data_IF_860175646900
#
_entry.id   IF_860175646900
#
_cell.length_a   1.000
_cell.length_b   1.000
_cell.length_c   1.000
_cell.angle_alpha   90.00
_cell.angle_beta   90.00
_cell.angle_gamma   90.00
#
_symmetry.space_group_name_H-M   'P 1'
#
loop_
_entity.id
_entity.type
_entity.pdbx_description
1 polymer ?
#
# COMPACT_ATOMS: atom_id res chain seq x y z
N UNK A 1 -56.25 15.63 46.91
CA UNK A 1 -55.17 16.47 46.50
C UNK A 1 -55.46 16.25 44.83
N UNK A 2 -54.95 17.54 44.28
CA UNK A 2 -55.21 17.38 42.78
C UNK A 2 -53.36 17.13 41.99
N UNK A 3 -53.31 16.65 40.89
CA UNK A 3 -52.36 16.67 39.79
C UNK A 3 -51.36 18.00 39.54
N UNK A 4 -50.22 17.55 39.02
CA UNK A 4 -49.87 17.62 37.47
C UNK A 4 -48.48 17.12 36.93
N UNK A 5 -48.59 16.52 35.89
CA UNK A 5 -46.72 16.01 35.24
C UNK A 5 -46.58 17.53 34.83
N UNK A 6 -45.14 17.72 34.85
CA UNK A 6 -44.34 18.34 34.06
C UNK A 6 -43.30 17.92 33.35
N UNK A 7 -43.00 17.64 32.28
CA UNK A 7 -41.40 16.90 31.65
C UNK A 7 -40.12 17.61 31.82
N UNK A 8 -39.48 16.62 31.68
CA UNK A 8 -37.92 17.12 31.55
C UNK A 8 -37.77 17.36 30.09
N UNK A 9 -37.86 18.86 29.70
CA UNK A 9 -37.52 19.03 28.50
C UNK A 9 -35.39 18.96 27.97
N UNK A 10 -35.12 18.20 27.30
CA UNK A 10 -33.63 18.16 27.20
C UNK A 10 -34.04 18.51 25.47
N UNK A 11 -33.72 20.24 25.16
CA UNK A 11 -33.65 19.59 24.05
C UNK A 11 -31.64 20.48 23.95
N UNK A 12 -30.97 19.81 23.30
CA UNK A 12 -30.24 20.23 22.32
C UNK A 12 -29.86 19.03 21.97
N UNK A 13 -29.78 19.30 20.54
CA UNK A 13 -29.28 18.49 19.69
C UNK A 13 -28.06 19.38 19.33
N UNK A 14 -26.59 18.70 19.93
CA UNK A 14 -25.27 19.55 19.67
C UNK A 14 -25.28 18.68 18.10
N UNK A 15 -25.56 19.53 17.41
CA UNK A 15 -24.77 19.35 16.12
C UNK A 15 -23.44 20.16 16.02
N UNK A 16 -22.67 18.56 15.94
CA UNK A 16 -20.80 18.56 15.93
C UNK A 16 -20.97 18.89 14.80
N UNK A 17 -19.98 20.27 14.43
CA UNK A 17 -19.80 20.75 12.53
C UNK A 17 -19.09 19.66 12.54
N UNK A 18 -19.12 18.85 11.29
CA UNK A 18 -18.82 17.62 10.47
C UNK A 18 -16.80 18.57 9.69
N UNK A 19 -16.80 19.54 10.41
CA UNK A 19 -15.37 20.00 10.18
C UNK A 19 -14.47 19.78 10.94
N UNK A 20 -14.87 19.44 12.39
CA UNK A 20 -13.71 19.55 13.53
C UNK A 20 -13.27 17.58 13.27
N UNK A 21 -14.24 17.19 13.47
CA UNK A 21 -14.18 15.35 13.75
C UNK A 21 -13.06 14.98 12.06
N UNK A 22 -13.40 16.08 11.44
CA UNK A 22 -12.15 15.57 9.77
C UNK A 22 -10.90 16.33 10.18
N UNK A 23 -11.08 17.55 10.86
CA UNK A 23 -9.81 17.91 11.04
C UNK A 23 -8.59 17.73 12.20
N UNK A 24 -9.39 17.03 13.36
CA UNK A 24 -8.78 15.84 14.35
C UNK A 24 -8.22 14.22 13.81
N UNK A 25 -9.13 14.06 12.26
CA UNK A 25 -8.61 12.53 12.11
C UNK A 25 -7.55 13.14 11.13
N UNK A 26 -7.64 13.90 10.35
CA UNK A 26 -6.36 14.54 9.67
C UNK A 26 -4.64 14.10 10.42
N UNK A 27 -5.28 15.43 11.80
CA UNK A 27 -4.03 15.28 12.60
C UNK A 27 -3.52 13.97 13.04
N UNK A 28 -3.89 13.54 13.67
CA UNK A 28 -3.70 11.96 14.17
C UNK A 28 -3.15 11.50 12.93
N UNK A 29 -3.45 11.47 11.84
CA UNK A 29 -3.09 10.75 10.01
C UNK A 29 -2.00 11.27 10.12
N UNK A 30 -1.37 12.61 10.12
CA UNK A 30 -0.09 13.14 9.95
C UNK A 30 0.60 12.97 11.47
N UNK A 31 0.40 12.44 12.37
CA UNK A 31 1.43 12.05 13.43
C UNK A 31 1.17 10.65 13.55
N UNK A 32 0.64 9.67 13.11
CA UNK A 32 1.02 8.44 12.78
C UNK A 32 1.95 8.19 11.38
N UNK A 33 1.78 9.15 10.10
CA UNK A 33 2.38 9.32 9.12
C UNK A 33 4.33 9.30 9.32
N UNK A 34 3.84 10.28 10.52
CA UNK A 34 5.27 11.26 11.04
C UNK A 34 6.17 9.63 11.86
N UNK A 35 4.91 9.26 12.87
CA UNK A 35 5.85 7.60 13.40
C UNK A 35 6.16 6.63 12.26
N UNK A 36 5.57 6.57 11.39
CA UNK A 36 5.74 5.70 10.00
C UNK A 36 7.05 6.05 9.26
N UNK A 37 6.75 7.67 9.13
CA UNK A 37 8.42 8.04 8.62
C UNK A 37 9.75 7.60 9.58
N UNK A 38 9.47 7.40 10.72
CA UNK A 38 10.43 7.95 12.01
C UNK A 38 10.87 6.54 11.91
N UNK A 39 10.12 5.60 11.96
CA UNK A 39 10.02 4.26 11.89
C UNK A 39 11.30 3.68 10.64
N UNK A 40 10.35 3.94 9.70
CA UNK A 40 10.65 3.83 7.91
C UNK A 40 12.25 4.42 8.25
N UNK A 41 12.24 5.34 9.02
CA UNK A 41 14.02 6.02 9.22
C UNK A 41 14.80 4.69 9.57
N UNK A 42 14.08 4.99 11.23
CA UNK A 42 15.16 4.10 11.85
C UNK A 42 15.26 2.11 11.12
N UNK A 43 14.11 1.55 10.53
CA UNK A 43 14.23 0.70 9.67
C UNK A 43 15.27 0.72 8.42
N UNK A 44 15.55 1.81 8.47
CA UNK A 44 16.11 1.93 7.43
C UNK A 44 18.09 1.79 7.47
N UNK A 45 18.16 2.54 9.28
CA UNK A 45 19.39 2.87 10.25
C UNK A 45 19.79 1.49 10.83
N UNK A 46 18.85 0.37 11.22
CA UNK A 46 18.49 -0.78 12.15
C UNK A 46 18.87 -2.01 11.06
N UNK A 47 18.72 -2.29 9.45
CA UNK A 47 18.50 -3.05 8.81
C UNK A 47 19.21 -2.27 7.61
N UNK A 48 20.52 -2.93 7.06
CA UNK A 48 20.92 -2.71 5.87
C UNK A 48 20.50 -3.27 4.42
N UNK A 49 19.55 -2.24 4.00
CA UNK A 49 19.30 -2.50 2.80
C UNK A 49 18.71 -3.90 2.41
N UNK A 50 17.68 -5.10 2.93
CA UNK A 50 17.25 -5.80 2.10
C UNK A 50 16.26 -5.61 1.28
N UNK A 51 16.84 -4.76 0.01
CA UNK A 51 16.48 -4.38 -1.10
C UNK A 51 16.22 -5.74 -2.38
N UNK A 52 15.07 -5.87 -2.42
CA UNK A 52 14.35 -6.64 -3.45
C UNK A 52 13.51 -6.65 -4.58
N UNK A 53 13.34 -8.06 -5.45
CA UNK A 53 12.78 -7.65 -6.71
C UNK A 53 10.99 -8.19 -6.14
N UNK A 54 10.51 -7.95 -6.83
CA UNK A 54 8.70 -8.42 -6.86
C UNK A 54 9.04 -9.09 -8.18
N UNK A 55 8.79 -10.47 -8.28
CA UNK A 55 8.61 -11.55 -9.43
C UNK A 55 7.35 -12.22 -9.39
N UNK A 56 6.53 -11.43 -10.53
CA UNK A 56 5.42 -12.17 -10.95
C UNK A 56 5.61 -13.08 -11.94
N UNK A 57 5.18 -14.64 -11.92
CA UNK A 57 5.35 -15.68 -13.38
C UNK A 57 4.06 -15.40 -13.99
N UNK A 58 3.51 -14.48 -14.41
CA UNK A 58 2.33 -14.35 -15.03
C UNK A 58 3.03 -13.94 -16.61
N UNK A 59 2.92 -14.91 -17.77
CA UNK A 59 3.28 -14.31 -19.06
C UNK A 59 4.71 -15.29 -19.19
N UNK A 60 5.70 -14.76 -19.75
CA UNK A 60 6.85 -14.71 -19.66
C UNK A 60 7.66 -14.57 -17.67
N UNK A 61 6.71 -14.07 -17.40
CA UNK A 61 7.35 -13.42 -16.13
C UNK A 61 7.79 -12.17 -15.98
N UNK A 62 7.88 -11.50 -14.80
CA UNK A 62 8.39 -9.76 -15.05
C UNK A 62 8.69 -9.75 -13.58
N UNK A 63 9.36 -8.86 -13.30
CA UNK A 63 10.19 -8.20 -12.09
C UNK A 63 9.00 -6.69 -12.35
N UNK A 64 8.40 -6.56 -11.13
CA UNK A 64 7.95 -5.12 -11.07
C UNK A 64 8.86 -4.07 -10.83
N UNK A 65 8.66 -3.02 -11.02
CA UNK A 65 9.43 -1.35 -11.58
C UNK A 65 8.52 -0.60 -11.45
N UNK A 66 9.31 0.64 -10.91
CA UNK A 66 8.21 2.02 -10.32
C UNK A 66 9.67 2.87 -11.34
N UNK A 67 9.11 3.60 -12.14
CA UNK A 67 10.15 4.22 -12.96
C UNK A 67 9.84 5.96 -12.42
N UNK A 68 10.86 6.91 -12.67
CA UNK A 68 10.74 8.28 -12.11
C UNK A 68 10.02 8.89 -12.60
N UNK A 69 8.62 8.95 -14.04
CA UNK A 69 7.35 9.51 -14.13
C UNK A 69 6.20 8.89 -12.98
N UNK A 70 6.53 8.02 -12.38
CA UNK A 70 5.46 7.14 -11.41
C UNK A 70 4.75 6.33 -12.22
N UNK A 71 4.97 6.05 -13.16
CA UNK A 71 4.64 4.86 -14.51
C UNK A 71 5.35 3.52 -13.46
N UNK A 72 3.94 2.44 -13.81
CA UNK A 72 4.48 0.55 -13.02
C UNK A 72 4.48 -0.32 -13.98
N UNK A 73 5.21 -0.90 -14.04
CA UNK A 73 5.49 -2.16 -14.73
C UNK A 73 5.78 -3.37 -14.37
N UNK A 74 5.96 -4.46 -14.90
CA UNK A 74 6.91 -5.54 -14.82
C UNK A 74 7.54 -5.58 -16.18
N UNK A 75 9.25 -5.88 -15.63
CA UNK A 75 9.89 -6.09 -16.93
C UNK A 75 10.66 -7.69 -16.74
N UNK A 76 11.17 -8.16 -17.86
CA UNK A 76 11.77 -9.45 -17.76
C UNK A 76 12.83 -9.61 -17.21
N UNK A 77 14.19 -8.96 -17.68
CA UNK A 77 15.11 -9.00 -16.87
C UNK A 77 15.14 -7.73 -16.24
N UNK A 78 15.84 -7.88 -14.12
CA UNK A 78 15.77 -7.08 -13.90
C UNK A 78 16.36 -5.91 -14.00
N UNK A 79 15.81 -4.50 -13.85
CA UNK A 79 16.38 -2.84 -14.24
C UNK A 79 17.07 -2.54 -12.73
N UNK A 80 17.48 -1.42 -12.82
CA UNK A 80 17.93 -0.42 -11.53
C UNK A 80 16.20 0.01 -10.65
N UNK A 81 15.26 0.22 -11.88
CA UNK A 81 14.12 0.62 -11.05
C UNK A 81 13.30 -0.75 -10.54
N UNK A 82 13.75 -2.18 -11.07
CA UNK A 82 13.21 -2.84 -10.12
C UNK A 82 13.03 -3.13 -8.65
N UNK A 83 14.48 -2.81 -8.65
CA UNK A 83 15.21 -2.83 -7.03
C UNK A 83 13.68 -1.73 -6.02
N UNK A 84 13.30 -2.84 -5.14
CA UNK A 84 12.37 -2.01 -4.45
C UNK A 84 12.85 -2.29 -2.91
N UNK A 85 11.99 -1.53 -1.91
CA UNK A 85 12.65 -2.06 -0.69
C UNK A 85 10.85 -1.74 0.02
N UNK A 86 10.37 -3.02 0.30
CA UNK A 86 8.90 -3.33 1.25
C UNK A 86 9.23 -3.37 2.85
N UNK A 87 8.60 -2.53 3.32
CA UNK A 87 9.05 -1.98 4.12
C UNK A 87 7.59 -2.61 5.24
N UNK A 88 7.76 -3.64 7.00
CA UNK A 88 6.62 -3.59 7.71
C UNK A 88 6.22 -2.20 8.01
N UNK A 89 4.94 -1.48 8.11
CA UNK A 89 4.25 -0.69 8.86
C UNK A 89 3.93 -1.33 10.05
N UNK A 90 3.42 -2.42 10.22
CA UNK A 90 2.76 -3.60 11.02
C UNK A 90 2.67 -4.83 10.55
N UNK A 91 2.59 -5.87 11.47
CA UNK A 91 1.92 -7.08 10.80
C UNK A 91 1.64 -7.48 9.73
N UNK A 92 2.10 -7.52 8.94
CA UNK A 92 1.00 -8.32 7.45
C UNK A 92 0.71 -6.75 6.93
N UNK A 93 1.17 -5.94 7.31
CA UNK A 93 1.18 -4.48 6.49
C UNK A 93 1.83 -3.82 5.99
N UNK A 94 2.35 -3.28 4.59
CA UNK A 94 3.61 -3.27 4.13
C UNK A 94 3.23 -1.78 3.16
N UNK A 95 4.66 -1.05 3.18
CA UNK A 95 5.06 -0.28 1.97
C UNK A 95 5.53 -0.87 1.54
N UNK A 96 5.72 -0.38 -0.57
CA UNK A 96 6.97 -0.84 -1.16
C UNK A 96 6.46 0.52 -2.24
N UNK A 97 8.59 0.87 -2.07
CA UNK A 97 8.90 2.16 -2.08
C UNK A 97 10.32 1.62 -3.68
N UNK A 98 10.38 2.15 -4.33
CA UNK A 98 11.13 2.12 -5.30
C UNK A 98 12.49 2.89 -5.05
N UNK A 99 13.60 2.06 -4.92
CA UNK A 99 14.97 2.65 -4.22
C UNK A 99 15.35 3.60 -5.19
N UNK A 100 15.44 3.33 -6.45
CA UNK A 100 16.02 4.18 -7.81
C UNK A 100 15.07 5.69 -7.86
N UNK A 101 14.22 5.35 -7.68
CA UNK A 101 12.93 6.27 -8.17
C UNK A 101 12.34 7.01 -6.86
N UNK A 102 12.52 6.85 -5.38
CA UNK A 102 12.26 7.37 -4.07
C UNK A 102 10.61 7.55 -4.26
N UNK A 103 9.85 6.27 -5.23
CA UNK A 103 8.51 6.37 -5.51
C UNK A 103 8.03 5.71 -4.26
N UNK A 104 6.66 5.25 -3.74
CA UNK A 104 6.05 4.73 -3.00
C UNK A 104 4.88 4.05 -4.19
N UNK A 105 4.59 2.68 -4.55
CA UNK A 105 3.82 2.11 -4.78
C UNK A 105 2.45 2.36 -3.71
N UNK A 106 0.91 3.15 -4.79
CA UNK A 106 -0.04 3.41 -4.38
C UNK A 106 -1.07 2.92 -5.11
N UNK A 107 -2.14 2.82 -4.44
CA UNK A 107 -3.27 2.26 -5.54
C UNK A 107 -4.71 3.24 -4.77
N UNK A 108 -5.02 4.03 -5.89
CA UNK A 108 -6.57 4.68 -5.67
C UNK A 108 -7.44 4.00 -5.75
N UNK A 109 -8.56 4.47 -5.08
CA UNK A 109 -10.07 3.67 -4.99
C UNK A 109 -10.80 3.50 -6.45
N UNK A 110 -9.94 3.66 -7.35
CA UNK A 110 -10.55 2.85 -8.81
C UNK A 110 -9.71 1.36 -8.79
N UNK A 111 -8.48 1.40 -8.51
CA UNK A 111 -7.30 0.08 -8.44
C UNK A 111 -7.01 0.07 -9.36
N UNK A 112 -6.04 1.53 -9.51
CA UNK A 112 -4.98 2.14 -10.27
C UNK A 112 -3.64 2.41 -9.40
N UNK A 113 -2.98 1.58 -9.67
CA UNK A 113 -1.45 1.45 -9.00
C UNK A 113 -0.61 2.38 -9.87
N UNK A 114 0.28 3.13 -9.20
CA UNK A 114 1.21 4.08 -9.61
C UNK A 114 2.48 4.80 -8.92
N UNK A 115 3.41 5.35 -8.67
CA UNK A 115 4.26 5.73 -8.13
C UNK A 115 4.27 7.23 -7.90
N UNK A 116 3.90 7.15 -6.40
CA UNK A 116 3.96 8.67 -5.97
C UNK A 116 4.83 8.81 -4.68
N UNK A 117 5.28 10.22 -5.08
CA UNK A 117 6.79 10.81 -4.12
C UNK A 117 6.24 10.74 -2.71
N UNK A 118 4.74 11.06 -2.45
CA UNK A 118 4.42 11.08 -0.96
C UNK A 118 3.61 9.82 -0.37
N UNK A 119 3.82 9.18 0.40
CA UNK A 119 3.40 8.16 1.02
C UNK A 119 1.79 9.10 1.96
N UNK A 120 1.02 7.88 1.53
CA UNK A 120 -0.38 7.75 1.56
C UNK A 120 -0.92 6.88 2.44
N UNK A 121 -2.49 6.39 2.54
CA UNK A 121 -2.76 5.58 3.37
C UNK A 121 -3.01 4.44 1.62
N UNK A 122 -3.25 5.21 0.80
CA UNK A 122 -3.45 4.32 -0.76
C UNK A 122 -1.82 3.77 -1.11
N UNK A 123 -0.83 3.52 -0.25
CA UNK A 123 0.51 3.05 -0.40
C UNK A 123 0.44 1.95 0.27
N UNK A 124 -0.56 1.70 1.30
CA UNK A 124 -0.49 1.06 2.46
C UNK A 124 -1.38 -0.68 1.66
N UNK A 125 -0.46 -1.87 1.40
CA UNK A 125 -0.80 -3.07 1.13
C UNK A 125 -0.90 -3.86 2.43
N UNK A 126 -1.48 -5.03 2.66
CA UNK A 126 -1.84 -6.22 3.40
C UNK A 126 -0.86 -7.06 2.28
N UNK A 127 0.13 -7.75 2.97
CA UNK A 127 0.81 -8.75 2.30
C UNK A 127 0.15 -9.67 3.24
N UNK A 128 0.29 -10.83 2.27
CA UNK A 128 -0.53 -12.13 2.16
C UNK A 128 0.37 -13.85 1.67
N UNK A 129 1.26 -14.47 2.31
CA UNK A 129 1.45 -15.59 1.96
C UNK A 129 0.51 -16.31 1.48
N UNK A 130 0.70 -17.01 0.17
CA UNK A 130 -0.20 -18.02 -0.45
C UNK A 130 0.01 -19.08 0.16
N UNK A 131 -0.87 -20.22 -0.11
CA UNK A 131 -0.39 -22.04 -0.72
C UNK A 131 0.43 -22.43 -1.56
N UNK A 132 0.76 -21.65 -2.24
CA UNK A 132 1.93 -21.68 -3.49
C UNK A 132 3.19 -21.11 -2.58
N UNK A 133 3.11 -20.62 -2.03
CA UNK A 133 4.64 -19.50 -1.47
C UNK A 133 4.67 -18.53 -2.30
N UNK A 134 3.81 -17.77 -2.71
CA UNK A 134 3.90 -16.62 -2.98
C UNK A 134 2.90 -15.45 -2.34
N UNK A 135 3.36 -13.97 -2.83
CA UNK A 135 3.04 -13.39 -2.08
C UNK A 135 1.58 -12.57 -2.82
N UNK A 136 0.43 -12.19 -1.92
CA UNK A 136 -0.33 -11.34 -2.42
C UNK A 136 0.11 -9.95 -2.16
N UNK A 137 -0.53 -8.48 -2.80
CA UNK A 137 -0.80 -7.21 -1.86
C UNK A 137 -1.66 -7.00 -1.98
N UNK A 138 -2.79 -7.10 -1.15
CA UNK A 138 -3.70 -6.10 -1.35
C UNK A 138 -3.88 -4.74 -0.92
N UNK A 139 -4.65 -3.55 -1.25
CA UNK A 139 -4.81 -2.32 -1.00
C UNK A 139 -5.43 -2.20 0.30
N UNK A 140 -5.29 -2.08 1.63
CA UNK A 140 -6.08 -1.73 2.89
C UNK A 140 -7.49 -1.15 3.03
N UNK A 141 -7.08 0.11 1.79
CA UNK A 141 -8.79 0.76 1.95
C UNK A 141 -9.11 0.11 0.61
N UNK A 142 -8.75 -0.29 0.07
CA UNK A 142 -10.46 -1.03 -1.25
C UNK A 142 -10.44 -2.66 -1.22
N UNK A 143 -9.07 -3.63 -0.62
CA UNK A 143 -8.90 -4.82 -0.72
C UNK A 143 -8.82 -5.28 -2.29
N UNK A 144 -8.34 -4.41 -3.42
CA UNK A 144 -8.12 -4.38 -4.29
C UNK A 144 -6.40 -4.78 -4.51
N UNK A 145 -6.10 -5.74 -5.29
CA UNK A 145 -5.12 -6.69 -5.33
C UNK A 145 -4.17 -6.04 -6.27
N UNK A 146 -2.51 -5.70 -6.00
CA UNK A 146 -1.60 -5.72 -7.10
C UNK A 146 -1.86 -6.38 -8.46
N UNK A 147 -1.59 -6.37 -9.56
CA UNK A 147 -1.82 -6.83 -10.48
C UNK A 147 -0.98 -7.26 -12.13
N UNK A 148 -0.22 -7.76 -12.58
CA UNK A 148 0.41 -7.82 -13.66
C UNK A 148 -0.56 -8.64 -14.62
N UNK A 149 -0.40 -8.42 -16.15
CA UNK A 149 -1.29 -8.76 -17.30
C UNK A 149 0.26 -9.92 -17.77
N UNK A 150 -0.17 -10.28 -18.76
CA UNK A 150 0.66 -11.21 -19.61
C UNK A 150 1.13 -10.63 -20.21
N UNK A 151 1.14 -9.36 -20.69
CA UNK A 151 1.94 -8.72 -21.36
C UNK A 151 3.24 -7.70 -20.14
N UNK A 152 2.91 -8.09 -19.15
CA UNK A 152 3.80 -7.02 -18.17
C UNK A 152 3.37 -5.71 -17.84
N UNK A 153 2.46 -5.30 -18.31
CA UNK A 153 1.59 -4.08 -17.96
C UNK A 153 0.37 -4.12 -16.65
N UNK A 154 0.22 -3.05 -15.89
CA UNK A 154 -0.71 -3.32 -15.03
C UNK A 154 -1.94 -3.39 -15.02
N UNK A 155 -2.86 -4.77 -14.14
CA UNK A 155 -4.31 -4.34 -14.37
C UNK A 155 -4.46 -3.79 -13.16
N UNK A 156 -5.86 -3.32 -13.58
CA UNK A 156 -6.78 -2.60 -12.24
C UNK A 156 -7.26 -3.73 -11.55
N UNK A 157 -6.54 -3.50 -10.37
CA UNK A 157 -7.10 -4.24 -9.28
C UNK A 157 -8.71 -4.71 -8.57
N UNK A 158 -9.79 -3.93 -9.49
CA UNK A 158 -10.83 -4.11 -8.72
C UNK A 158 -10.95 -5.47 -10.27
N UNK A 159 -10.05 -5.86 -10.99
CA UNK A 159 -10.53 -6.29 -11.88
C UNK A 159 -10.07 -8.31 -11.76
N UNK A 160 -9.52 -8.26 -10.50
CA UNK A 160 -8.59 -9.55 -10.23
C UNK A 160 -8.86 -9.76 -8.63
N UNK A 161 -8.25 -10.95 -8.70
CA UNK A 161 -8.76 -12.32 -7.26
C UNK A 161 -7.92 -12.61 -6.77
N UNK A 162 -7.37 -12.80 -5.94
CA UNK A 162 -6.46 -13.75 -4.85
C UNK A 162 -6.12 -14.78 -5.25
N UNK A 163 -6.96 -15.62 -5.92
CA UNK A 163 -6.17 -16.90 -7.07
C UNK A 163 -5.37 -17.00 -8.27
N UNK A 164 -5.62 -15.85 -8.85
CA UNK A 164 -5.51 -15.58 -10.06
C UNK A 164 -3.74 -15.30 -9.84
N UNK A 165 -3.30 -15.79 -10.61
CA UNK A 165 -1.75 -15.73 -10.90
C UNK A 165 -0.85 -14.61 -11.05
N UNK A 166 -1.73 -13.58 -11.84
CA UNK A 166 -1.20 -12.33 -12.21
C UNK A 166 -1.29 -11.53 -10.76
N UNK A 167 -1.79 -11.75 -9.55
CA UNK A 167 -1.69 -11.55 -8.29
C UNK A 167 -0.56 -11.63 -7.63
N UNK A 168 0.14 -12.68 -7.69
CA UNK A 168 1.01 -13.45 -7.26
C UNK A 168 2.74 -12.98 -7.47
N UNK A 169 3.35 -12.67 -6.17
CA UNK A 169 4.68 -12.19 -6.38
C UNK A 169 5.66 -12.96 -5.88
N UNK A 170 6.53 -13.02 -5.93
CA UNK A 170 7.59 -14.23 -5.25
C UNK A 170 9.27 -12.69 -5.03
N UNK A 171 9.08 -12.82 -4.19
CA UNK A 171 10.18 -11.81 -3.31
C UNK A 171 11.61 -12.83 -3.76
N UNK A 172 12.64 -12.38 -4.36
CA UNK A 172 13.52 -12.59 -4.82
C UNK A 172 14.75 -11.40 -4.37
N UNK A 173 15.97 -12.26 -4.39
CA UNK A 173 17.37 -11.45 -3.70
C UNK A 173 17.60 -10.55 -5.23
N UNK A 174 18.29 -9.49 -5.28
CA UNK A 174 18.75 -8.71 -6.43
C UNK A 174 20.02 -9.94 -6.66
N UNK A 175 20.98 -10.22 -7.65
CA UNK A 175 21.91 -10.28 -8.14
C UNK A 175 23.34 -9.32 -7.07
N UNK A 176 23.87 -9.94 -6.38
CA UNK A 176 25.15 -9.04 -5.95
C UNK A 176 26.13 -9.53 -7.43
N UNK A 177 26.53 -8.51 -8.68
CA UNK A 177 27.82 -8.49 -9.02
C UNK A 177 28.75 -8.40 -7.94
N UNK A 178 29.80 -9.45 -7.57
CA UNK A 178 30.72 -9.51 -6.79
C UNK A 178 32.28 -9.18 -7.81
#
# INVERSE_FOLDING_TARGET
>A
MLSFCVSCNCTDEETESSGDQASRLRHMWQLSMKDANIREKAIEESNPAQHQLLYCRVGIGFHLQIVMNGSVWGVHEPSEYSLLRVFAVRPGIVGIRGVKCERYLCMNQEGIAQGMKLFSNECLFKERMEENHYNTYSSISTGYFLALSQKGQLRKGKRVGRHQTCTHFLPRKPVSHS
#
